data_IF_133227568819
#
_entry.id   IF_133227568819
#
_cell.length_a   1.000
_cell.length_b   1.000
_cell.length_c   1.000
_cell.angle_alpha   90.00
_cell.angle_beta   90.00
_cell.angle_gamma   90.00
#
_symmetry.space_group_name_H-M   'P 1'
#
loop_
_entity.id
_entity.type
_entity.pdbx_description
1 polymer ?
#
# COMPACT_ATOMS: atom_id res chain seq x y z
N UNK A 1 8.89 25.13 -5.85
CA UNK A 1 9.40 23.26 -6.18
C UNK A 1 10.75 22.80 -4.99
N UNK A 2 11.00 23.33 -4.00
CA UNK A 2 12.18 23.39 -3.44
C UNK A 2 11.81 22.33 -1.76
N UNK A 3 10.58 23.22 -1.45
CA UNK A 3 9.80 22.66 -0.13
C UNK A 3 9.54 21.25 -0.50
N UNK A 4 8.74 20.81 -1.36
CA UNK A 4 8.02 19.80 -1.81
C UNK A 4 8.78 18.93 -2.23
N UNK A 5 9.84 18.78 -2.87
CA UNK A 5 11.43 18.40 -2.71
C UNK A 5 11.93 17.94 -1.67
N UNK A 6 11.98 18.65 -0.79
CA UNK A 6 12.46 18.18 0.80
C UNK A 6 11.35 17.75 1.32
N UNK A 7 10.38 18.03 2.06
CA UNK A 7 9.50 17.27 2.45
C UNK A 7 9.12 15.49 1.85
N UNK A 8 9.50 15.85 0.63
CA UNK A 8 9.66 14.43 0.24
C UNK A 8 10.80 13.10 0.04
N UNK A 9 11.68 14.21 0.45
CA UNK A 9 13.54 13.64 0.90
C UNK A 9 13.38 12.98 2.57
N UNK A 10 12.95 14.28 2.77
CA UNK A 10 13.16 14.22 4.60
C UNK A 10 12.24 12.49 5.19
N UNK A 11 10.97 12.52 4.40
CA UNK A 11 9.86 11.28 4.17
C UNK A 11 10.31 10.29 3.68
N UNK A 12 11.14 10.32 2.33
CA UNK A 12 11.66 8.97 2.00
C UNK A 12 12.74 8.49 2.67
N UNK A 13 13.69 9.47 3.60
CA UNK A 13 14.51 8.58 4.73
C UNK A 13 14.34 8.09 5.64
N UNK A 14 13.15 7.99 5.70
CA UNK A 14 12.42 6.96 6.90
C UNK A 14 11.88 5.88 6.39
N UNK A 15 11.19 5.65 5.21
CA UNK A 15 10.93 4.94 4.44
C UNK A 15 11.62 3.89 4.29
N UNK A 16 11.60 2.28 5.27
CA UNK A 16 12.15 1.42 5.02
C UNK A 16 12.01 1.30 3.26
N UNK A 17 13.30 0.63 2.47
CA UNK A 17 13.02 0.54 1.28
C UNK A 17 14.23 -0.81 1.03
N UNK A 18 13.29 -1.67 0.15
CA UNK A 18 14.00 -2.98 -0.32
C UNK A 18 15.77 -2.22 -0.84
N UNK A 19 16.86 -3.21 -0.21
CA UNK A 19 17.80 -2.86 -1.12
C UNK A 19 17.84 -3.04 -2.48
N UNK A 20 18.27 -2.27 -3.41
CA UNK A 20 18.25 -3.13 -5.02
C UNK A 20 19.34 -4.71 -5.08
N UNK A 21 18.91 -5.72 -5.95
CA UNK A 21 20.56 -6.98 -5.77
C UNK A 21 21.32 -6.38 -6.31
N UNK A 22 22.46 -6.55 -6.13
CA UNK A 22 23.80 -5.84 -6.25
C UNK A 22 24.54 -6.70 -7.57
N UNK A 23 23.68 -7.88 -7.87
CA UNK A 23 23.82 -8.25 -9.22
C UNK A 23 22.69 -8.92 -9.77
N UNK A 24 22.39 -8.98 -11.22
CA UNK A 24 20.99 -9.08 -11.79
C UNK A 24 20.38 -10.73 -11.22
N UNK A 25 20.08 -11.00 -10.53
CA UNK A 25 19.25 -12.22 -10.35
C UNK A 25 19.48 -13.33 -11.38
N UNK A 26 19.70 -14.81 -11.48
CA UNK A 26 19.29 -15.64 -12.41
C UNK A 26 18.15 -15.85 -12.28
N UNK A 27 17.07 -16.52 -13.24
CA UNK A 27 15.98 -17.12 -13.45
C UNK A 27 15.26 -17.83 -12.06
N UNK A 28 16.20 -18.73 -12.07
CA UNK A 28 16.13 -19.62 -10.88
C UNK A 28 15.69 -18.38 -9.22
N UNK A 29 16.53 -17.82 -9.19
CA UNK A 29 16.65 -16.71 -8.16
C UNK A 29 15.52 -16.23 -7.84
N UNK A 30 15.18 -15.62 -9.22
CA UNK A 30 13.60 -14.90 -9.38
C UNK A 30 12.54 -15.65 -9.02
N UNK A 31 12.85 -16.65 -9.65
CA UNK A 31 11.33 -17.55 -9.58
C UNK A 31 11.15 -18.24 -7.87
N UNK A 32 12.34 -18.32 -6.91
CA UNK A 32 12.10 -18.76 -5.68
C UNK A 32 11.67 -17.15 -4.66
N UNK A 33 12.16 -16.61 -5.18
CA UNK A 33 11.24 -14.93 -4.45
C UNK A 33 10.16 -14.69 -4.62
N UNK A 34 10.03 -14.90 -5.74
CA UNK A 34 8.15 -14.79 -6.49
C UNK A 34 7.44 -15.64 -6.15
N UNK A 35 7.87 -17.62 -5.50
CA UNK A 35 7.38 -18.05 -5.03
C UNK A 35 7.67 -18.13 -3.40
N UNK A 36 8.21 -17.18 -2.32
CA UNK A 36 8.56 -16.89 -1.41
C UNK A 36 7.40 -15.88 -0.85
N UNK A 37 7.03 -14.79 -1.87
CA UNK A 37 6.14 -13.62 -1.79
C UNK A 37 4.98 -14.50 -2.11
N UNK A 38 4.58 -15.15 -3.06
CA UNK A 38 3.38 -15.71 -2.82
C UNK A 38 3.00 -16.48 -2.03
N UNK A 39 4.19 -17.17 -1.37
CA UNK A 39 3.50 -17.67 -0.16
C UNK A 39 3.28 -16.94 1.14
N UNK A 40 4.13 -15.95 1.06
CA UNK A 40 3.97 -14.97 2.27
C UNK A 40 2.42 -14.45 2.32
N UNK A 41 2.41 -13.51 0.50
CA UNK A 41 1.17 -13.28 0.55
C UNK A 41 -0.36 -14.22 0.71
N UNK A 42 -0.03 -15.05 0.49
CA UNK A 42 -1.43 -16.33 0.76
C UNK A 42 -1.33 -16.21 2.71
N UNK A 43 -0.72 -16.60 3.04
CA UNK A 43 -0.35 -16.46 4.80
C UNK A 43 -1.08 -15.11 5.00
N UNK A 44 -1.23 -13.93 4.26
CA UNK A 44 -1.70 -13.14 5.33
C UNK A 44 -2.93 -12.64 5.02
N UNK A 45 -3.21 -12.86 3.61
CA UNK A 45 -4.94 -13.33 2.96
C UNK A 45 -5.68 -14.42 4.35
N UNK A 46 -4.99 -15.01 5.11
CA UNK A 46 -5.98 -16.02 5.86
C UNK A 46 -5.99 -15.66 7.27
N UNK A 47 -5.11 -14.15 7.33
CA UNK A 47 -4.81 -13.57 9.03
C UNK A 47 -6.31 -13.04 9.27
N UNK A 48 -7.23 -13.36 10.14
CA UNK A 48 -8.42 -12.39 10.26
C UNK A 48 -7.93 -11.48 11.17
N UNK A 49 -8.76 -10.08 10.85
CA UNK A 49 -8.68 -8.82 12.21
C UNK A 49 -9.21 -9.08 13.56
N UNK A 50 -8.10 -8.84 14.53
CA UNK A 50 -8.30 -8.68 15.89
C UNK A 50 -9.72 -7.82 16.16
N UNK A 51 -10.69 -8.33 16.68
CA UNK A 51 -11.44 -7.48 17.60
C UNK A 51 -12.91 -7.21 16.65
N UNK A 52 -12.95 -7.11 15.45
CA UNK A 52 -13.90 -6.65 14.44
C UNK A 52 -14.66 -8.57 13.75
N UNK A 53 -16.11 -8.11 13.55
CA UNK A 53 -16.90 -9.49 12.95
C UNK A 53 -16.68 -8.78 11.21
N UNK A 54 -16.29 -10.13 10.54
CA UNK A 54 -16.33 -9.86 9.21
C UNK A 54 -17.76 -9.48 8.80
N UNK A 55 -18.69 -8.42 8.01
CA UNK A 55 -19.60 -7.83 7.73
C UNK A 55 -19.81 -9.15 6.41
N UNK A 56 -20.82 -9.16 6.91
CA UNK A 56 -21.38 -10.03 5.30
C UNK A 56 -21.94 -10.15 3.74
N UNK A 57 -21.63 -9.11 3.93
CA UNK A 57 -21.53 -8.08 2.43
C UNK A 57 -20.09 -7.43 2.27
N UNK A 58 -19.70 -8.30 1.43
CA UNK A 58 -18.42 -7.39 1.29
C UNK A 58 -18.24 -6.92 -0.42
N UNK A 59 -18.23 -5.48 0.07
CA UNK A 59 -18.75 -4.22 -0.75
C UNK A 59 -17.26 -4.05 -1.74
N UNK A 60 -16.07 -5.03 -1.73
CA UNK A 60 -15.07 -4.55 -2.43
C UNK A 60 -15.02 -5.99 -3.15
N UNK A 61 -16.10 -6.94 -3.18
CA UNK A 61 -16.40 -8.31 -3.82
C UNK A 61 -15.12 -7.97 -5.46
N UNK A 62 -15.97 -7.23 -6.46
CA UNK A 62 -15.51 -7.03 -7.40
C UNK A 62 -14.14 -6.47 -8.09
N UNK A 63 -13.75 -5.38 -6.75
CA UNK A 63 -12.79 -4.92 -7.27
C UNK A 63 -11.70 -5.55 -6.59
N UNK A 64 -11.91 -7.20 -5.68
CA UNK A 64 -10.55 -7.92 -5.14
C UNK A 64 -9.57 -8.43 -6.57
N UNK A 65 -10.39 -8.64 -7.67
CA UNK A 65 -9.93 -9.31 -8.75
C UNK A 65 -8.40 -8.43 -8.78
N UNK A 66 -8.74 -7.13 -8.84
CA UNK A 66 -7.60 -5.88 -9.42
C UNK A 66 -6.81 -5.58 -8.06
N UNK A 67 -7.38 -5.62 -6.74
CA UNK A 67 -6.52 -5.38 -5.78
C UNK A 67 -5.89 -5.98 -4.66
N UNK A 68 -6.32 -7.50 -5.65
CA UNK A 68 -5.94 -8.80 -4.62
C UNK A 68 -5.68 -8.59 -3.14
N UNK A 69 -6.98 -8.20 -2.84
CA UNK A 69 -7.52 -8.24 -1.21
C UNK A 69 -8.61 -8.45 -0.66
N UNK A 70 -8.45 -9.52 0.76
CA UNK A 70 -9.26 -10.94 1.01
C UNK A 70 -9.97 -9.84 2.33
N UNK A 71 -11.42 -10.29 1.77
CA UNK A 71 -12.48 -9.64 3.28
C UNK A 71 -12.42 -10.67 4.67
N UNK A 72 -12.26 -9.40 5.88
CA UNK A 72 -11.94 -9.78 7.36
C UNK A 72 -10.75 -9.83 7.60
N UNK A 73 -9.62 -9.87 6.03
CA UNK A 73 -7.95 -10.37 7.01
C UNK A 73 -7.57 -9.00 6.98
N UNK A 74 -6.53 -8.62 7.26
CA UNK A 74 -5.15 -8.03 7.57
C UNK A 74 -5.17 -7.15 6.04
N UNK A 75 -5.09 -8.08 4.56
CA UNK A 75 -5.35 -7.51 3.77
C UNK A 75 -6.44 -7.44 2.70
N UNK A 76 -7.06 -6.63 4.12
CA UNK A 76 -8.67 -6.37 3.01
C UNK A 76 -8.60 -5.58 1.72
N UNK A 77 -7.65 -4.54 1.78
CA UNK A 77 -7.95 -3.36 1.23
C UNK A 77 -7.04 -3.67 -0.11
N UNK A 78 -6.22 -4.87 0.46
CA UNK A 78 -4.70 -5.23 -0.91
C UNK A 78 -4.16 -4.31 -1.12
N UNK A 79 -3.13 -4.37 -2.82
CA UNK A 79 -2.45 -3.44 -2.79
C UNK A 79 -3.35 -2.27 -3.41
N UNK A 80 -4.45 -2.00 -3.16
CA UNK A 80 -5.11 -1.36 -3.91
C UNK A 80 -5.17 0.64 -3.16
N UNK A 81 -4.22 0.80 -1.90
CA UNK A 81 -3.96 2.21 -1.74
C UNK A 81 -2.66 2.13 -2.26
N UNK A 82 -1.36 1.51 -2.85
CA UNK A 82 -0.41 1.48 -3.29
C UNK A 82 -0.66 1.77 -5.74
N UNK A 83 -1.84 1.16 -5.78
CA UNK A 83 -1.92 1.34 -6.87
C UNK A 83 -2.84 2.55 -7.11
N UNK A 84 -3.72 3.32 -6.21
CA UNK A 84 -4.23 4.99 -6.32
C UNK A 84 -3.62 5.11 -6.23
N UNK A 85 -2.54 5.54 -5.59
CA UNK A 85 -1.31 6.44 -4.89
C UNK A 85 -0.33 6.50 -6.27
N UNK A 86 -0.46 5.83 -7.27
CA UNK A 86 0.27 5.50 -8.67
C UNK A 86 -0.25 6.31 -9.67
N UNK A 87 -1.42 5.56 -9.88
CA UNK A 87 -2.29 6.35 -10.28
C UNK A 87 -2.74 7.99 -10.67
N UNK A 88 -3.00 8.30 -9.34
CA UNK A 88 -3.30 9.87 -9.07
C UNK A 88 -1.66 10.37 -9.33
N UNK A 89 -0.53 10.12 -9.06
CA UNK A 89 0.50 10.86 -9.42
C UNK A 89 0.67 10.68 -10.95
N UNK A 90 0.66 9.56 -11.66
CA UNK A 90 0.72 9.27 -13.22
C UNK A 90 0.06 10.05 -13.88
N UNK A 91 -1.60 10.58 -13.48
CA UNK A 91 -2.58 11.27 -13.80
C UNK A 91 -2.16 13.02 -13.75
N UNK A 92 -1.24 13.24 -12.68
CA UNK A 92 -0.92 14.51 -12.32
C UNK A 92 0.78 14.58 -13.11
N UNK A 93 1.26 13.90 -13.41
CA UNK A 93 2.33 13.99 -14.31
C UNK A 93 1.88 13.88 -15.92
N UNK A 94 1.27 12.73 -15.83
CA UNK A 94 0.70 12.80 -17.72
C UNK A 94 0.06 14.15 -17.78
N UNK A 95 -0.95 14.69 -17.41
CA UNK A 95 -1.56 15.84 -17.07
C UNK A 95 -0.87 17.21 -17.28
N UNK A 96 0.57 16.71 -16.68
CA UNK A 96 1.71 18.51 -16.51
C UNK A 96 1.29 19.38 -15.36
N UNK A 97 0.19 18.80 -14.62
CA UNK A 97 0.38 19.39 -13.67
C UNK A 97 1.36 19.45 -12.73
N UNK A 98 2.02 18.36 -12.50
CA UNK A 98 3.19 18.47 -12.20
C UNK A 98 4.56 18.33 -13.52
N UNK A 99 5.26 19.27 -13.54
CA UNK A 99 6.20 19.38 -14.60
C UNK A 99 7.57 18.73 -14.74
N UNK A 100 7.26 16.85 -14.94
CA UNK A 100 8.62 16.16 -14.62
C UNK A 100 8.40 15.42 -15.47
N UNK A 101 10.02 15.58 -16.50
CA UNK A 101 10.18 15.05 -17.40
C UNK A 101 11.17 13.49 -16.92
N UNK A 102 10.23 12.01 -17.44
CA UNK A 102 10.63 11.10 -16.93
C UNK A 102 11.26 10.63 -17.92
N UNK A 103 12.10 10.96 -18.72
CA UNK A 103 13.24 11.09 -19.62
C UNK A 103 14.13 11.35 -19.06
N UNK A 104 14.43 12.24 -18.54
CA UNK A 104 15.61 12.34 -17.36
C UNK A 104 15.86 11.19 -15.98
N UNK A 105 17.01 10.52 -16.24
CA UNK A 105 17.06 9.55 -14.80
C UNK A 105 17.11 10.35 -13.22
N UNK A 106 17.02 11.58 -13.25
CA UNK A 106 17.14 11.93 -11.77
C UNK A 106 15.43 12.22 -11.51
N UNK A 107 14.52 12.64 -12.76
CA UNK A 107 13.04 13.02 -12.79
C UNK A 107 12.40 11.56 -11.74
N UNK A 108 13.19 10.59 -12.81
CA UNK A 108 12.66 8.80 -13.09
C UNK A 108 12.59 8.93 -11.27
N UNK A 109 13.88 8.83 -10.53
CA UNK A 109 13.95 8.73 -9.47
C UNK A 109 13.58 9.38 -8.21
N UNK A 110 12.85 10.60 -8.55
CA UNK A 110 12.23 11.79 -7.97
C UNK A 110 10.62 11.01 -8.30
N UNK A 111 10.35 10.56 -8.99
CA UNK A 111 8.86 10.17 -9.16
C UNK A 111 8.63 9.06 -8.35
N UNK A 112 9.59 7.83 -8.10
CA UNK A 112 9.69 6.77 -7.61
C UNK A 112 9.56 6.94 -5.88
N UNK A 113 10.76 8.07 -5.54
CA UNK A 113 10.33 8.27 -4.12
C UNK A 113 8.78 9.01 -3.97
N UNK A 114 8.53 9.94 -5.04
CA UNK A 114 7.06 10.56 -4.67
C UNK A 114 5.84 9.50 -4.42
N UNK A 115 6.30 8.36 -5.46
CA UNK A 115 5.13 7.60 -5.90
C UNK A 115 5.12 6.50 -4.06
N UNK A 116 6.38 6.17 -3.45
CA UNK A 116 6.08 5.71 -1.88
C UNK A 116 5.73 6.36 -1.27
N UNK A 117 6.12 7.81 -0.65
CA UNK A 117 5.42 8.98 0.34
C UNK A 117 3.86 8.71 -0.06
N UNK A 118 3.52 8.55 -1.30
CA UNK A 118 2.38 8.93 -1.63
C UNK A 118 1.64 7.42 -1.49
N UNK A 119 2.14 6.50 -1.61
CA UNK A 119 1.65 5.03 -1.48
C UNK A 119 1.11 4.91 -0.25
N UNK A 120 2.45 5.50 1.04
CA UNK A 120 1.99 5.58 2.40
C UNK A 120 1.21 6.19 2.72
N UNK A 121 1.06 7.57 2.57
CA UNK A 121 -0.14 8.59 2.64
C UNK A 121 -1.88 7.62 2.03
N UNK A 122 -1.53 7.33 1.02
CA UNK A 122 -2.80 6.41 0.82
C UNK A 122 -3.45 5.40 1.73
N UNK A 123 -2.16 4.23 1.90
CA UNK A 123 -2.53 3.45 3.22
C UNK A 123 -3.19 3.40 4.22
N UNK A 124 -2.37 5.32 5.04
CA UNK A 124 -3.27 5.87 5.97
C UNK A 124 -4.17 6.39 5.83
N UNK A 125 -4.30 6.63 4.53
CA UNK A 125 -5.90 7.52 4.48
C UNK A 125 -6.49 6.76 4.21
N UNK A 126 -6.83 5.40 3.04
CA UNK A 126 -8.11 4.93 2.71
C UNK A 126 -8.05 3.57 3.54
N UNK A 127 -7.07 3.36 4.22
CA UNK A 127 -7.56 2.04 5.56
C UNK A 127 -8.14 2.70 6.81
N UNK A 128 -7.63 4.19 7.03
CA UNK A 128 -8.56 5.24 8.17
C UNK A 128 -9.60 5.32 7.98
N UNK A 129 -9.78 5.49 6.37
CA UNK A 129 -11.61 6.14 5.62
C UNK A 129 -12.22 4.82 6.04
N UNK A 130 -11.72 3.69 5.31
CA UNK A 130 -12.41 2.81 5.09
C UNK A 130 -12.83 1.94 6.98
N UNK A 131 -12.38 1.86 7.55
CA UNK A 131 -12.68 1.74 9.22
C UNK A 131 -13.67 2.80 9.71
N UNK A 132 -13.15 4.20 9.21
CA UNK A 132 -13.96 4.94 10.18
C UNK A 132 -15.60 5.50 9.29
N UNK A 133 -15.33 5.24 7.61
CA UNK A 133 -16.30 5.07 7.17
C UNK A 133 -17.58 4.06 7.42
N UNK A 134 -17.36 3.22 8.33
CA UNK A 134 -18.25 2.51 8.91
C UNK A 134 -18.31 0.83 8.41
N UNK A 135 -17.32 0.42 8.00
CA UNK A 135 -17.45 -0.98 7.36
C UNK A 135 -16.87 -1.93 8.65
N UNK A 136 -17.02 -2.09 9.64
CA UNK A 136 -16.78 -2.81 10.93
C UNK A 136 -17.79 -2.61 11.97
N UNK A 137 -18.04 -1.57 11.93
CA UNK A 137 -19.66 -0.61 12.65
C UNK A 137 -18.81 0.73 12.83
N UNK A 138 -20.22 1.71 13.51
CA UNK A 138 -20.16 3.19 13.52
C UNK A 138 -18.74 3.20 14.67
N UNK A 139 -17.95 4.04 14.48
CA UNK A 139 -17.24 4.42 15.54
C UNK A 139 -18.19 5.96 16.30
N UNK A 140 -17.74 6.46 17.32
CA UNK A 140 -17.77 5.31 18.45
C UNK A 140 -18.81 4.58 19.06
N UNK A 141 -20.02 4.51 18.11
CA UNK A 141 -21.40 3.82 18.70
C UNK A 141 -21.08 2.53 19.19
N UNK A 142 -20.42 1.93 18.21
CA UNK A 142 -20.57 0.11 17.95
C UNK A 142 -19.04 -0.31 18.05
N UNK A 143 -18.20 0.26 17.51
CA UNK A 143 -16.54 0.13 17.81
C UNK A 143 -16.06 1.20 18.94
N UNK A 144 -15.52 0.92 19.72
CA UNK A 144 -14.65 1.81 20.69
C UNK A 144 -13.61 2.34 20.07
N UNK A 145 -13.09 3.76 20.26
CA UNK A 145 -11.95 4.71 19.41
C UNK A 145 -10.47 3.37 19.96
N UNK A 146 -10.79 3.14 20.44
CA UNK A 146 -9.10 2.04 20.74
C UNK A 146 -9.32 1.17 19.78
N UNK A 147 -10.32 -0.21 19.85
CA UNK A 147 -10.47 -0.90 19.03
C UNK A 147 -10.54 -0.20 17.49
N UNK A 148 -11.04 0.46 17.24
CA UNK A 148 -10.85 1.23 15.77
C UNK A 148 -9.74 1.39 15.21
N UNK A 149 -8.75 1.97 16.08
CA UNK A 149 -7.21 2.31 15.97
C UNK A 149 -6.60 1.16 16.25
N UNK A 150 -6.59 -0.14 16.60
CA UNK A 150 -6.26 -1.00 16.38
C UNK A 150 -5.91 -1.96 15.23
N UNK A 151 -7.85 -1.35 14.50
CA UNK A 151 -8.09 -2.36 13.52
C UNK A 151 -7.31 -1.49 11.92
N UNK A 152 -7.35 -0.15 12.32
CA UNK A 152 -6.76 1.01 11.53
C UNK A 152 -5.07 0.85 11.57
N UNK A 153 -4.37 -0.12 12.29
CA UNK A 153 -3.19 -0.15 12.64
C UNK A 153 -3.20 -1.37 12.01
N UNK A 154 -3.57 -2.90 12.17
CA UNK A 154 -3.36 -3.71 11.66
C UNK A 154 -3.73 -3.57 10.20
N UNK A 155 -4.77 -3.05 9.57
CA UNK A 155 -4.85 -2.89 8.08
C UNK A 155 -3.94 -1.94 7.18
N UNK A 156 -3.43 -1.17 8.24
CA UNK A 156 -2.40 0.15 7.46
C UNK A 156 -1.24 -1.14 7.52
N UNK A 157 -1.00 -2.17 8.50
CA UNK A 157 0.39 -2.99 8.37
C UNK A 157 0.14 -3.74 7.34
N UNK A 158 -0.48 -4.64 7.03
CA UNK A 158 -1.04 -5.62 5.85
C UNK A 158 -1.09 -4.79 4.86
N UNK A 159 -1.77 -3.45 4.10
CA UNK A 159 -1.12 -2.59 3.24
C UNK A 159 0.39 -1.94 3.21
N UNK A 160 0.85 -2.32 4.03
CA UNK A 160 2.71 -1.81 4.34
C UNK A 160 3.03 -2.73 3.94
N UNK A 161 2.77 -4.27 4.69
CA UNK A 161 3.41 -5.42 3.72
C UNK A 161 3.69 -5.40 2.54
N UNK A 162 1.82 -5.95 2.19
CA UNK A 162 2.08 -5.70 0.18
C UNK A 162 3.05 -4.91 -0.28
N UNK A 163 2.66 -3.89 0.06
CA UNK A 163 4.14 -2.47 -0.57
C UNK A 163 5.23 -3.13 -0.12
N UNK A 164 5.90 -3.75 0.33
CA UNK A 164 7.35 -4.08 0.57
C UNK A 164 7.29 -5.60 -0.41
N UNK A 165 6.73 -6.03 -0.33
CA UNK A 165 6.68 -7.43 -0.76
C UNK A 165 6.97 -6.96 -2.75
N UNK A 166 6.09 -6.25 -3.23
CA UNK A 166 5.94 -5.73 -4.34
C UNK A 166 7.24 -4.97 -4.30
N UNK A 167 7.80 -4.06 -3.87
CA UNK A 167 9.44 -3.42 -3.52
C UNK A 167 10.35 -4.68 -4.16
N UNK A 168 9.62 -6.18 -3.67
CA UNK A 168 10.76 -7.13 -3.43
C UNK A 168 11.01 -8.03 -5.09
N UNK A 169 9.83 -7.82 -5.31
CA UNK A 169 9.35 -8.20 -6.42
C UNK A 169 9.77 -7.44 -7.50
N UNK A 170 9.79 -6.41 -7.62
CA UNK A 170 10.49 -5.44 -8.75
C UNK A 170 12.04 -5.29 -9.18
#
# INVERSE_FOLDING_TARGET
MSLFRRIIAAVNRVIPEVEKPKQRPSLKERIGWTAIVLFIYYILTQIPLYGVETPAVDFLREFRVIFAGASGSIVELGIGPVVTAGIVLELLVGSKIIPLDLTDPENRRYFQQAQRVAALAFIFLENAAYVLGGRYGRVPAEIPWNLATVVIAQLVLGSFLLMMLDDLVS
#
